data_IF_995358777410
#
_entry.id   IF_995358777410
#
_cell.length_a   1.000
_cell.length_b   1.000
_cell.length_c   1.000
_cell.angle_alpha   90.00
_cell.angle_beta   90.00
_cell.angle_gamma   90.00
#
_symmetry.space_group_name_H-M   'P 1'
#
loop_
_entity.id
_entity.type
_entity.pdbx_description
1 polymer ?
#
# COMPACT_ATOMS: atom_id res chain seq x y z
N UNK A 1 14.87 34.97 -11.95
CA UNK A 1 15.69 34.44 -12.92
C UNK A 1 16.50 34.14 -12.84
N UNK A 2 17.21 32.65 -12.63
CA UNK A 2 18.41 32.29 -13.05
C UNK A 2 18.51 30.71 -13.58
N UNK A 3 18.69 30.32 -14.73
CA UNK A 3 18.29 29.24 -15.28
C UNK A 3 19.68 28.81 -15.54
N UNK A 4 20.29 27.64 -14.94
CA UNK A 4 21.49 26.96 -15.17
C UNK A 4 21.29 25.46 -15.91
N UNK A 5 21.36 25.59 -17.12
CA UNK A 5 22.28 24.59 -17.81
C UNK A 5 22.39 23.08 -17.85
N UNK A 6 22.41 22.38 -18.03
CA UNK A 6 22.61 21.26 -19.20
C UNK A 6 24.01 20.30 -19.27
N UNK A 7 23.71 19.30 -19.88
CA UNK A 7 25.06 18.04 -20.24
C UNK A 7 24.80 16.63 -19.53
N UNK A 8 24.21 15.60 -20.15
CA UNK A 8 24.17 14.78 -21.16
C UNK A 8 25.64 13.61 -20.87
N UNK A 9 25.39 11.93 -20.90
CA UNK A 9 26.16 11.22 -21.23
C UNK A 9 26.51 10.23 -19.79
N UNK A 10 26.11 9.23 -19.75
CA UNK A 10 26.15 7.88 -20.76
C UNK A 10 25.81 6.18 -20.54
N UNK A 11 25.40 5.49 -21.81
CA UNK A 11 25.24 4.34 -21.87
C UNK A 11 26.23 3.39 -21.12
N UNK A 12 25.37 2.22 -20.73
CA UNK A 12 26.08 1.23 -20.36
C UNK A 12 25.77 -0.44 -20.56
N UNK A 13 25.87 -1.06 -21.50
CA UNK A 13 24.93 -2.46 -21.73
C UNK A 13 25.82 -3.46 -20.93
N UNK A 14 24.81 -4.98 -20.71
CA UNK A 14 24.70 -6.08 -20.80
C UNK A 14 25.14 -7.01 -19.69
N UNK A 15 24.67 -7.83 -19.55
CA UNK A 15 24.69 -9.49 -19.08
C UNK A 15 23.29 -9.83 -18.90
N UNK A 16 23.06 -11.18 -19.67
CA UNK A 16 22.49 -12.00 -19.64
C UNK A 16 23.14 -13.48 -18.84
N UNK A 17 22.25 -14.13 -18.16
CA UNK A 17 23.02 -15.62 -17.51
C UNK A 17 21.87 -15.79 -16.34
N UNK A 18 21.47 -16.70 -16.36
CA UNK A 18 21.16 -18.12 -16.82
C UNK A 18 21.34 -19.39 -16.07
N UNK A 19 20.58 -19.63 -15.02
CA UNK A 19 20.55 -21.19 -14.89
C UNK A 19 18.90 -21.64 -14.32
N UNK A 20 18.44 -22.81 -15.26
CA UNK A 20 17.45 -23.68 -14.52
C UNK A 20 18.18 -24.52 -13.39
N UNK A 21 17.64 -24.44 -12.06
CA UNK A 21 18.04 -25.46 -11.64
C UNK A 21 16.67 -26.52 -11.30
N UNK A 22 16.89 -27.28 -12.24
CA UNK A 22 16.29 -28.79 -12.81
C UNK A 22 16.24 -29.26 -11.03
N UNK A 23 15.20 -29.97 -10.39
CA UNK A 23 15.18 -30.41 -9.13
C UNK A 23 14.74 -31.49 -9.67
N UNK A 24 15.18 -32.91 -10.35
CA UNK A 24 15.01 -34.17 -10.61
C UNK A 24 15.98 -34.97 -10.32
N UNK A 25 15.34 -35.95 -8.61
CA UNK A 25 16.04 -36.94 -8.45
C UNK A 25 15.23 -37.86 -7.70
N UNK A 26 14.85 -39.00 -8.48
CA UNK A 26 14.20 -40.09 -7.37
C UNK A 26 14.98 -41.14 -6.62
N UNK A 27 15.01 -41.69 -5.75
CA UNK A 27 14.59 -43.21 -6.42
C UNK A 27 13.49 -43.75 -4.78
N UNK A 28 12.80 -44.55 -4.87
CA UNK A 28 12.58 -46.03 -5.73
C UNK A 28 11.40 -47.02 -4.95
N UNK A 29 11.22 -47.91 -6.27
CA UNK A 29 11.06 -49.01 -6.20
C UNK A 29 9.16 -49.66 -6.22
N UNK A 30 9.02 -50.26 -7.18
CA UNK A 30 8.43 -51.33 -7.93
C UNK A 30 7.35 -51.76 -7.75
N UNK A 31 6.49 -52.13 -9.29
CA UNK A 31 5.92 -53.31 -9.28
C UNK A 31 4.22 -53.04 -9.86
N UNK A 32 4.23 -53.32 -10.39
CA UNK A 32 2.68 -54.07 -10.97
C UNK A 32 0.97 -53.44 -11.15
N UNK A 33 1.13 -52.65 -12.52
CA UNK A 33 -0.31 -53.58 -13.45
C UNK A 33 -1.29 -53.35 -12.81
N UNK A 34 -2.52 -52.25 -13.73
CA UNK A 34 -3.59 -52.32 -13.84
C UNK A 34 -4.83 -52.19 -12.61
N UNK A 35 -5.03 -51.01 -12.97
CA UNK A 35 -6.55 -50.42 -13.24
C UNK A 35 -6.88 -49.14 -13.59
N UNK A 36 -7.32 -48.64 -14.91
CA UNK A 36 -8.12 -47.55 -14.58
C UNK A 36 -9.91 -48.12 -14.54
N UNK A 37 -10.92 -47.15 -14.19
CA UNK A 37 -10.98 -46.43 -14.14
C UNK A 37 -12.03 -45.32 -13.37
N UNK A 38 -11.79 -43.76 -13.68
CA UNK A 38 -13.11 -42.64 -13.30
C UNK A 38 -12.88 -42.13 -11.42
N UNK A 39 -13.07 -41.63 -12.00
CA UNK A 39 -14.04 -40.24 -11.48
C UNK A 39 -13.98 -40.15 -9.92
N UNK A 40 -13.70 -38.39 -9.67
CA UNK A 40 -13.99 -37.48 -8.56
C UNK A 40 -14.05 -37.70 -7.53
N UNK A 41 -13.62 -37.91 -6.44
CA UNK A 41 -13.17 -37.63 -5.13
C UNK A 41 -13.52 -36.29 -5.12
N UNK A 42 -15.02 -35.70 -4.95
CA UNK A 42 -15.40 -34.39 -3.91
C UNK A 42 -14.34 -34.51 -2.92
N UNK A 43 -13.12 -33.64 -2.56
CA UNK A 43 -12.48 -33.19 -1.68
C UNK A 43 -13.05 -31.89 -1.32
N UNK A 44 -14.18 -31.78 -0.57
CA UNK A 44 -14.36 -30.23 0.28
C UNK A 44 -12.84 -29.49 0.01
N UNK A 45 -13.21 -28.76 -0.28
CA UNK A 45 -12.52 -27.36 0.25
C UNK A 45 -13.10 -26.71 1.10
N UNK A 46 -12.55 -26.93 2.04
CA UNK A 46 -12.88 -26.35 3.43
C UNK A 46 -12.46 -24.55 2.97
N UNK A 47 -13.62 -23.59 2.69
CA UNK A 47 -13.75 -22.21 2.51
C UNK A 47 -12.58 -21.86 4.13
N UNK A 48 -11.04 -21.78 3.93
CA UNK A 48 -10.34 -21.14 5.10
C UNK A 48 -11.53 -19.67 5.00
N UNK A 49 -12.19 -19.36 6.16
CA UNK A 49 -12.46 -18.09 6.45
C UNK A 49 -11.41 -16.91 6.17
N UNK A 50 -11.58 -16.14 5.24
CA UNK A 50 -11.29 -15.18 5.45
C UNK A 50 -11.49 -14.43 6.16
N UNK A 51 -10.73 -14.41 7.91
CA UNK A 51 -11.09 -13.92 8.89
C UNK A 51 -10.80 -12.96 8.52
N UNK A 52 -10.97 -11.34 7.57
CA UNK A 52 -11.02 -10.27 7.44
C UNK A 52 -10.82 -9.34 9.33
N UNK A 53 -10.08 -9.77 9.29
CA UNK A 53 -10.10 -8.85 10.94
C UNK A 53 -10.34 -7.94 10.78
N UNK A 54 -11.59 -7.14 10.98
CA UNK A 54 -12.25 -5.98 11.27
C UNK A 54 -11.37 -4.83 11.49
N UNK A 55 -11.19 -4.09 10.78
CA UNK A 55 -10.35 -2.93 11.03
C UNK A 55 -11.30 -1.86 11.87
N UNK A 56 -10.42 -1.75 12.77
CA UNK A 56 -10.10 -1.22 14.09
C UNK A 56 -11.55 0.08 13.41
N UNK A 57 -12.77 -0.03 14.11
CA UNK A 57 -13.55 1.12 13.77
C UNK A 57 -12.98 2.58 14.18
N UNK A 58 -12.43 3.49 13.26
CA UNK A 58 -11.55 4.59 13.84
C UNK A 58 -13.08 5.15 14.72
N UNK A 59 -12.41 5.84 15.91
CA UNK A 59 -13.36 6.63 16.31
C UNK A 59 -13.70 8.06 16.15
N UNK A 60 -13.19 8.15 14.99
CA UNK A 60 -13.05 9.61 14.52
C UNK A 60 -14.07 9.05 13.48
N UNK A 61 -15.25 10.18 12.96
CA UNK A 61 -16.59 9.81 12.14
C UNK A 61 -15.55 9.92 10.70
N UNK A 62 -16.33 10.11 9.66
CA UNK A 62 -15.92 9.88 8.41
C UNK A 62 -16.32 11.16 8.15
N UNK A 63 -15.44 11.93 7.40
CA UNK A 63 -15.64 13.50 7.24
C UNK A 63 -16.96 13.38 6.37
N UNK A 64 -17.84 14.72 5.66
CA UNK A 64 -18.69 14.58 5.25
C UNK A 64 -18.26 15.30 3.33
N UNK A 65 -19.13 15.28 2.69
CA UNK A 65 -18.67 15.59 1.29
C UNK A 65 -17.72 16.83 1.15
N UNK A 66 -17.65 17.58 1.51
CA UNK A 66 -17.39 19.06 1.74
C UNK A 66 -15.73 18.64 2.29
N UNK A 67 -15.49 18.06 3.19
CA UNK A 67 -14.79 17.89 3.97
C UNK A 67 -13.78 16.83 3.39
N UNK A 68 -14.33 16.51 2.35
CA UNK A 68 -13.71 14.95 1.68
C UNK A 68 -13.08 15.59 0.69
N UNK A 69 -13.71 16.71 -0.35
CA UNK A 69 -13.57 17.16 -1.15
C UNK A 69 -12.46 18.16 -0.96
N UNK A 70 -12.25 18.61 -0.08
CA UNK A 70 -10.92 19.75 1.02
C UNK A 70 -9.64 18.86 1.08
N UNK A 71 -9.95 17.78 1.72
CA UNK A 71 -8.63 16.90 1.74
C UNK A 71 -8.15 16.62 0.79
N UNK A 72 -9.46 15.82 -0.25
CA UNK A 72 -8.46 15.07 -1.80
C UNK A 72 -8.27 16.16 -2.29
N UNK A 73 -8.33 17.58 -2.07
CA UNK A 73 -7.90 18.77 -3.32
C UNK A 73 -6.43 18.87 -2.57
N UNK A 74 -6.29 18.86 -1.08
CA UNK A 74 -4.97 19.18 -0.36
C UNK A 74 -4.23 18.20 -0.83
N UNK A 75 -4.59 17.05 -0.66
CA UNK A 75 -3.39 15.52 -0.90
C UNK A 75 -3.16 15.74 -2.73
N UNK A 76 -4.07 15.82 -3.36
CA UNK A 76 -2.96 15.64 -4.55
C UNK A 76 -2.45 17.20 -5.28
N UNK A 77 -2.30 17.99 -4.02
CA UNK A 77 -1.36 19.09 -4.24
C UNK A 77 0.06 18.81 -3.71
N UNK A 78 -0.33 17.98 -3.04
CA UNK A 78 1.43 17.33 -1.70
C UNK A 78 1.75 16.27 -3.08
N UNK A 79 0.99 15.15 -3.29
CA UNK A 79 1.60 14.17 -4.46
C UNK A 79 0.02 13.61 -5.27
N UNK A 80 -0.07 13.38 -6.22
CA UNK A 80 -1.73 13.25 -6.94
C UNK A 80 -2.13 11.81 -6.66
N UNK A 81 -0.58 11.02 -6.06
CA UNK A 81 -1.09 9.73 -6.17
C UNK A 81 -1.53 9.26 -4.70
N UNK A 82 -1.12 10.47 -4.04
CA UNK A 82 -1.99 9.96 -2.57
C UNK A 82 -3.23 10.01 -2.55
N UNK A 83 -3.90 10.94 -3.42
CA UNK A 83 -5.62 10.64 -3.66
C UNK A 83 -6.07 10.00 -4.84
N UNK A 84 -5.13 9.37 -5.40
CA UNK A 84 -5.61 8.33 -6.62
C UNK A 84 -6.79 7.27 -6.62
N UNK A 85 -6.69 6.89 -5.04
CA UNK A 85 -7.94 5.88 -3.95
C UNK A 85 -8.51 6.66 -3.33
N UNK A 86 -9.41 7.36 -3.55
CA UNK A 86 -10.08 8.58 -2.54
C UNK A 86 -10.61 7.98 -1.06
N UNK A 87 -11.40 6.78 -1.43
CA UNK A 87 -11.79 5.85 -0.12
C UNK A 87 -10.85 5.63 0.58
N UNK A 88 -9.58 5.37 0.11
CA UNK A 88 -8.21 4.84 0.87
C UNK A 88 -7.59 5.98 1.64
N UNK A 89 -7.98 7.20 0.73
CA UNK A 89 -7.11 8.62 1.57
C UNK A 89 -8.07 8.74 2.40
N UNK A 90 -9.41 9.08 1.94
CA UNK A 90 -10.04 9.26 3.41
C UNK A 90 -9.67 8.27 5.36
N UNK A 91 -9.72 6.89 4.63
CA UNK A 91 -9.80 6.57 5.49
C UNK A 91 -8.23 6.24 6.16
N UNK A 92 -6.77 6.35 5.77
CA UNK A 92 -5.61 7.46 6.12
C UNK A 92 -5.69 8.09 6.96
N UNK A 93 -6.47 9.12 6.52
CA UNK A 93 -6.75 10.57 7.03
C UNK A 93 -7.31 10.66 7.92
N UNK A 94 -8.27 9.76 8.05
CA UNK A 94 -9.00 9.21 10.04
C UNK A 94 -8.08 8.87 10.88
N UNK A 95 -7.01 7.56 9.97
CA UNK A 95 -6.29 7.00 11.54
C UNK A 95 -5.26 8.44 11.47
N UNK A 96 -4.81 9.35 11.14
CA UNK A 96 -4.34 10.51 11.25
C UNK A 96 -4.84 11.30 12.23
N UNK A 97 -5.63 11.61 12.00
CA UNK A 97 -6.47 12.14 13.06
C UNK A 97 -6.60 11.40 14.05
N UNK A 98 -7.07 10.21 14.37
CA UNK A 98 -6.90 9.59 15.16
C UNK A 98 -5.50 9.67 16.69
N UNK A 99 -4.33 10.17 15.70
CA UNK A 99 -3.56 9.88 16.26
C UNK A 99 -3.19 11.17 16.79
N UNK A 100 -3.64 12.33 16.25
CA UNK A 100 -3.93 13.80 16.32
C UNK A 100 -4.55 13.76 17.94
N UNK A 101 -5.96 13.43 17.74
CA UNK A 101 -7.21 13.55 19.15
C UNK A 101 -6.40 12.00 19.92
N UNK A 102 -5.33 11.67 19.74
CA UNK A 102 -4.62 10.49 20.92
C UNK A 102 -4.13 10.99 21.24
N UNK A 103 -3.59 12.37 21.09
CA UNK A 103 -2.34 13.32 21.35
C UNK A 103 -0.88 12.77 21.50
N UNK A 104 -0.23 11.99 20.38
CA UNK A 104 0.69 11.80 19.72
C UNK A 104 1.52 12.89 19.67
N UNK A 105 2.72 13.22 20.49
CA UNK A 105 3.61 13.54 19.87
C UNK A 105 3.59 13.83 18.26
N UNK A 106 3.89 15.49 17.72
CA UNK A 106 3.98 15.72 16.58
C UNK A 106 4.61 14.66 15.30
N UNK A 107 6.27 14.94 15.88
CA UNK A 107 6.94 13.88 14.99
C UNK A 107 6.60 12.45 14.74
N UNK A 108 5.74 12.14 16.04
CA UNK A 108 5.52 10.61 15.77
C UNK A 108 4.05 10.45 14.74
N UNK A 109 3.24 11.25 14.82
CA UNK A 109 2.15 11.48 14.21
C UNK A 109 2.60 11.70 12.85
N UNK A 110 3.61 12.74 12.44
CA UNK A 110 4.09 12.86 10.99
C UNK A 110 5.02 11.38 10.35
N UNK A 111 5.72 11.06 11.21
CA UNK A 111 6.01 9.44 10.91
C UNK A 111 5.08 8.60 10.81
N UNK A 112 3.93 8.65 11.23
CA UNK A 112 2.88 7.46 10.98
C UNK A 112 2.13 8.26 10.16
N UNK A 113 2.44 9.17 9.48
CA UNK A 113 1.26 9.70 8.00
C UNK A 113 2.21 8.94 7.16
N UNK A 114 3.46 9.33 7.03
CA UNK A 114 4.16 8.90 6.44
C UNK A 114 3.89 7.32 5.88
N UNK A 115 4.03 6.66 6.78
CA UNK A 115 3.95 5.07 6.91
C UNK A 115 3.03 4.80 6.38
N UNK A 116 1.85 5.14 6.60
CA UNK A 116 0.52 4.78 6.16
C UNK A 116 -0.03 5.56 4.63
N UNK A 117 0.98 6.41 4.50
CA UNK A 117 0.38 6.96 2.90
C UNK A 117 1.67 6.45 1.70
N UNK A 118 2.28 6.23 2.16
CA UNK A 118 3.43 5.50 1.64
C UNK A 118 3.34 4.29 0.75
N UNK A 119 3.94 3.59 -0.34
CA UNK A 119 3.66 2.46 -0.84
C UNK A 119 2.59 2.81 -2.16
N UNK A 120 2.73 1.84 -3.16
CA UNK A 120 1.50 1.68 -4.41
C UNK A 120 1.63 2.90 -5.36
N UNK A 121 0.91 3.89 -5.05
CA UNK A 121 0.73 4.89 -5.88
C UNK A 121 1.89 6.24 -5.86
N UNK A 122 2.54 5.96 -4.51
CA UNK A 122 3.59 7.06 -3.89
C UNK A 122 4.52 6.28 -3.49
N UNK A 123 5.52 5.97 -3.89
CA UNK A 123 6.62 4.99 -3.90
C UNK A 123 7.39 4.75 -2.11
N UNK A 124 7.62 6.68 -2.24
CA UNK A 124 8.04 7.39 -1.07
C UNK A 124 7.78 8.90 -0.78
N UNK A 125 7.38 9.14 0.19
CA UNK A 125 7.03 10.44 0.90
C UNK A 125 8.52 11.20 1.56
N UNK A 126 8.83 12.26 1.30
CA UNK A 126 9.65 13.10 2.10
C UNK A 126 8.83 13.27 3.31
N UNK A 127 9.96 13.92 4.47
CA UNK A 127 9.18 14.20 5.31
C UNK A 127 8.28 15.39 5.78
N UNK A 128 8.60 16.58 4.43
CA UNK A 128 7.83 17.67 4.20
C UNK A 128 6.92 17.30 4.21
N UNK A 129 6.93 16.40 3.18
CA UNK A 129 5.25 15.96 2.47
C UNK A 129 4.03 15.45 3.79
N UNK A 130 4.70 14.35 4.42
CA UNK A 130 4.61 13.43 5.90
C UNK A 130 3.35 14.87 6.25
N UNK A 131 4.89 15.99 6.64
CA UNK A 131 3.77 17.36 7.60
C UNK A 131 3.61 17.86 7.05
N UNK A 132 2.75 17.83 5.14
CA UNK A 132 1.86 18.80 4.77
C UNK A 132 0.67 17.66 4.31
N UNK A 133 0.47 16.51 4.87
CA UNK A 133 -0.29 15.85 4.89
C UNK A 133 -0.67 15.93 6.23
N UNK A 134 -0.33 16.14 6.98
CA UNK A 134 -0.99 16.10 8.78
C UNK A 134 -1.67 17.62 8.70
N UNK A 135 -1.15 18.58 8.15
CA UNK A 135 -1.87 19.61 8.01
C UNK A 135 -3.01 19.64 7.32
N UNK A 136 -3.06 18.70 6.13
CA UNK A 136 -4.14 18.72 5.15
C UNK A 136 -5.46 18.25 5.94
N UNK A 137 -4.85 16.86 6.66
CA UNK A 137 -6.18 16.50 7.51
C UNK A 137 -6.41 17.83 8.07
N UNK A 138 -5.88 18.15 9.35
CA UNK A 138 -6.14 18.67 10.49
C UNK A 138 -7.12 20.13 9.88
N UNK A 139 -6.64 20.48 8.48
CA UNK A 139 -7.49 21.56 7.87
C UNK A 139 -8.94 21.15 7.09
N UNK A 140 -9.22 20.38 7.05
CA UNK A 140 -9.95 19.58 6.67
C UNK A 140 -11.10 18.92 7.38
N UNK A 141 -11.25 18.46 8.53
CA UNK A 141 -11.88 17.77 9.44
C UNK A 141 -11.36 17.83 10.87
N UNK A 142 -10.30 17.63 10.77
CA UNK A 142 -9.80 16.84 12.44
C UNK A 142 -9.28 18.22 13.26
N UNK A 143 -10.35 18.84 13.89
CA UNK A 143 -10.59 20.37 14.65
C UNK A 143 -10.94 19.47 16.01
#
# INVERSE_FOLDING_TARGET
MKRKTWIITGVAVLAFGGMLSLFKDEPDKASAENAKPTATASATQDAKPSTSTPEPSSAIPSPDAAQTATLIRALNAIDPGLAAKEERAVNRSRNVCLDVKGGKEAATVQSNAKARFEGGTVPSLTDDQAADIVTAVKSSFCN
#
